data_IF_032648597967
#
_entry.id   IF_032648597967
#
_cell.length_a   1.000
_cell.length_b   1.000
_cell.length_c   1.000
_cell.angle_alpha   90.00
_cell.angle_beta   90.00
_cell.angle_gamma   90.00
#
_symmetry.space_group_name_H-M   'P 1'
#
loop_
_entity.id
_entity.type
_entity.pdbx_description
1 polymer ?
#
# COMPACT_ATOMS: atom_id res chain seq x y z
N UNK A 1 -4.19 39.51 11.16
CA UNK A 1 -3.26 38.18 11.70
C UNK A 1 -2.11 40.26 12.25
N UNK A 2 -1.69 39.90 13.24
CA UNK A 2 -1.22 40.75 14.15
C UNK A 2 0.56 40.86 13.70
N UNK A 3 0.76 42.12 13.66
CA UNK A 3 2.15 42.51 13.14
C UNK A 3 2.96 41.10 14.05
N UNK A 4 2.98 41.15 15.01
CA UNK A 4 3.58 40.38 16.16
C UNK A 4 3.92 38.64 15.62
N UNK A 5 2.83 38.27 14.90
CA UNK A 5 2.97 36.60 14.52
C UNK A 5 3.75 36.63 13.13
N UNK A 6 3.99 37.92 12.67
CA UNK A 6 4.66 37.84 11.09
C UNK A 6 6.00 38.00 11.65
N UNK A 7 6.44 38.63 12.91
CA UNK A 7 7.96 39.12 13.15
C UNK A 7 8.19 37.25 13.64
N UNK A 8 7.11 37.03 14.71
CA UNK A 8 7.79 35.22 15.20
C UNK A 8 7.75 34.34 14.30
N UNK A 9 7.11 34.46 13.38
CA UNK A 9 6.89 33.55 12.04
C UNK A 9 8.37 33.75 11.14
N UNK A 10 8.85 35.19 11.22
CA UNK A 10 9.80 35.05 10.61
C UNK A 10 11.25 34.53 11.07
N UNK A 11 10.99 34.70 12.45
CA UNK A 11 12.42 34.50 13.51
C UNK A 11 12.54 33.02 13.26
N UNK A 12 11.22 31.92 13.15
CA UNK A 12 11.07 30.61 12.70
C UNK A 12 11.22 30.47 11.90
N UNK A 13 11.05 30.99 10.75
CA UNK A 13 11.52 30.61 9.35
C UNK A 13 13.37 31.04 9.12
N UNK A 14 13.57 32.02 9.69
CA UNK A 14 15.29 31.89 9.50
C UNK A 14 16.08 31.08 10.12
N UNK A 15 15.39 30.15 11.19
CA UNK A 15 16.05 29.06 12.03
C UNK A 15 15.37 27.77 11.17
N UNK A 16 15.43 28.04 10.08
CA UNK A 16 14.90 26.26 9.06
C UNK A 16 13.77 25.80 9.28
N UNK A 17 12.57 26.09 10.04
CA UNK A 17 11.71 25.09 10.30
C UNK A 17 10.49 25.37 9.18
N UNK A 18 10.10 24.38 8.79
CA UNK A 18 8.95 24.44 7.33
C UNK A 18 7.97 25.33 7.77
N UNK A 19 6.86 25.79 7.19
CA UNK A 19 5.82 25.96 7.07
C UNK A 19 5.11 25.26 7.73
N UNK A 20 4.65 23.79 8.20
CA UNK A 20 3.95 23.15 8.77
C UNK A 20 4.33 23.41 10.43
N UNK A 21 5.61 23.15 10.55
CA UNK A 21 6.08 23.30 11.91
C UNK A 21 6.01 24.61 12.40
N UNK A 22 5.81 25.60 11.60
CA UNK A 22 5.94 27.30 11.63
C UNK A 22 4.04 27.47 11.91
N UNK A 23 3.46 26.82 11.40
CA UNK A 23 1.95 26.81 11.25
C UNK A 23 1.54 25.92 12.70
N UNK A 24 2.12 24.74 13.40
CA UNK A 24 2.25 24.31 14.84
C UNK A 24 2.28 25.28 15.78
N UNK A 25 3.71 25.43 15.43
CA UNK A 25 4.29 26.12 16.68
C UNK A 25 3.31 27.70 17.14
N UNK A 26 2.84 28.10 16.06
CA UNK A 26 1.99 29.28 16.11
C UNK A 26 0.56 29.01 16.60
N UNK A 27 0.30 27.64 16.72
CA UNK A 27 -1.35 27.69 16.44
C UNK A 27 -2.16 27.79 15.27
N UNK A 28 -1.62 28.26 13.99
CA UNK A 28 -2.47 28.18 12.72
C UNK A 28 -2.40 27.50 12.08
N UNK A 29 -3.41 27.72 10.65
CA UNK A 29 -2.99 26.80 9.55
C UNK A 29 -1.95 26.83 8.70
N UNK A 30 -1.60 26.38 8.00
CA UNK A 30 -0.44 25.64 7.07
C UNK A 30 -0.75 26.55 5.90
N UNK A 31 -2.18 27.14 5.40
CA UNK A 31 -2.45 27.87 4.58
C UNK A 31 -1.93 29.66 4.56
N UNK A 32 -2.58 29.84 6.01
CA UNK A 32 -2.38 30.68 6.73
C UNK A 32 -0.50 31.65 6.75
N UNK A 33 0.30 30.58 6.97
CA UNK A 33 1.59 30.62 6.91
C UNK A 33 2.36 30.93 5.56
N UNK A 34 1.46 30.03 4.78
CA UNK A 34 2.01 29.66 2.80
C UNK A 34 1.52 31.31 2.54
N UNK A 35 0.38 31.36 2.52
CA UNK A 35 -0.09 33.06 1.94
C UNK A 35 0.59 34.04 2.92
N UNK A 36 0.75 34.66 4.33
CA UNK A 36 1.79 35.10 5.14
C UNK A 36 3.06 35.20 4.25
N UNK A 37 4.05 34.15 4.18
CA UNK A 37 5.02 34.64 3.39
C UNK A 37 5.42 34.33 2.31
N UNK A 38 4.00 34.35 1.29
CA UNK A 38 3.58 35.00 0.19
C UNK A 38 3.71 36.03 -0.01
N UNK A 39 3.26 37.18 0.48
CA UNK A 39 2.71 38.78 0.97
C UNK A 39 3.78 39.31 1.56
N UNK A 40 4.98 38.60 2.55
CA UNK A 40 5.78 39.25 3.06
C UNK A 40 7.23 38.50 2.71
N UNK A 41 7.85 38.97 1.23
CA UNK A 41 8.47 38.20 1.02
C UNK A 41 10.16 38.59 0.93
N UNK A 42 10.34 39.72 1.50
CA UNK A 42 11.16 40.68 2.43
C UNK A 42 11.55 39.83 3.52
N UNK A 43 10.35 39.28 4.56
CA UNK A 43 10.81 38.42 6.01
C UNK A 43 10.96 37.27 5.58
N UNK A 44 10.65 36.45 4.42
CA UNK A 44 10.33 35.44 3.98
C UNK A 44 11.32 34.58 2.91
N UNK A 45 12.35 34.80 2.83
CA UNK A 45 13.07 34.44 1.58
C UNK A 45 12.91 33.87 1.23
N UNK A 46 12.75 33.35 0.09
CA UNK A 46 12.91 31.99 -0.80
C UNK A 46 14.15 31.11 -0.72
N UNK A 47 13.81 30.07 0.12
CA UNK A 47 15.00 28.98 0.61
C UNK A 47 15.84 28.27 -0.75
N UNK A 48 14.52 27.49 -1.53
CA UNK A 48 14.97 26.98 -2.95
C UNK A 48 14.62 27.50 -3.71
N UNK A 49 15.25 27.79 -4.74
CA UNK A 49 15.62 28.16 -6.11
C UNK A 49 14.63 26.64 -6.89
N UNK A 50 13.42 26.80 -7.44
CA UNK A 50 13.13 25.54 -8.90
C UNK A 50 13.90 26.05 -9.53
N UNK A 51 13.61 24.75 -10.21
CA UNK A 51 15.12 24.28 -11.39
C UNK A 51 14.32 25.99 -12.39
N UNK A 52 15.55 26.24 -13.22
CA UNK A 52 15.47 27.51 -14.07
C UNK A 52 14.24 26.56 -15.50
N UNK A 53 13.53 27.61 -16.50
CA UNK A 53 13.14 27.55 -17.40
C UNK A 53 14.12 26.56 -18.21
N UNK A 54 15.02 26.94 -17.97
CA UNK A 54 15.97 26.56 -19.00
C UNK A 54 16.87 24.80 -18.70
N UNK A 55 16.90 24.90 -17.74
CA UNK A 55 16.94 23.27 -16.94
C UNK A 55 16.12 22.76 -17.32
N UNK A 56 15.08 23.05 -17.15
CA UNK A 56 13.76 22.09 -17.55
C UNK A 56 13.54 21.81 -19.10
N UNK A 57 13.96 22.47 -19.72
CA UNK A 57 14.19 22.59 -20.86
C UNK A 57 15.33 21.36 -21.99
N UNK A 58 16.42 21.46 -21.24
CA UNK A 58 17.12 20.52 -21.20
C UNK A 58 17.22 19.33 -20.66
N UNK A 59 16.29 19.15 -19.42
CA UNK A 59 15.95 17.98 -18.98
C UNK A 59 14.16 17.46 -19.93
N UNK A 60 13.53 18.19 -20.57
CA UNK A 60 12.93 17.49 -21.24
C UNK A 60 13.14 16.96 -22.62
N UNK A 61 14.76 17.78 -23.10
CA UNK A 61 14.82 17.29 -24.31
C UNK A 61 15.62 16.32 -24.10
N UNK A 62 16.35 15.71 -23.02
CA UNK A 62 16.52 14.63 -22.78
C UNK A 62 15.91 13.35 -22.28
N UNK A 63 14.49 13.88 -21.62
CA UNK A 63 13.35 12.63 -21.62
C UNK A 63 13.24 12.49 -23.28
N UNK A 64 13.07 13.59 -24.12
CA UNK A 64 12.41 12.97 -25.49
C UNK A 64 13.59 12.29 -26.45
N UNK A 65 15.09 12.37 -26.01
CA UNK A 65 15.83 11.49 -26.69
C UNK A 65 15.68 9.90 -26.23
N UNK A 66 15.83 9.91 -25.00
CA UNK A 66 15.80 8.27 -24.27
C UNK A 66 14.07 7.72 -24.56
N UNK A 67 13.14 8.47 -24.98
CA UNK A 67 12.08 8.30 -25.53
C UNK A 67 12.37 7.65 -27.27
N UNK A 68 12.65 8.35 -27.89
CA UNK A 68 13.10 8.00 -29.38
C UNK A 68 14.47 6.49 -29.21
N UNK A 69 15.18 6.48 -28.44
CA UNK A 69 16.11 4.99 -28.34
C UNK A 69 14.90 4.27 -28.03
N UNK A 70 13.73 3.98 -27.05
CA UNK A 70 12.93 3.27 -26.48
C UNK A 70 12.75 2.96 -25.59
N UNK A 71 13.20 4.27 -24.10
CA UNK A 71 13.24 3.33 -23.18
C UNK A 71 12.03 3.52 -22.37
N UNK A 72 11.13 2.98 -21.62
CA UNK A 72 10.27 3.14 -20.92
C UNK A 72 10.15 3.90 -19.85
N UNK A 73 9.47 4.45 -19.37
CA UNK A 73 8.90 6.37 -18.74
C UNK A 73 9.60 5.78 -17.43
N UNK A 74 9.82 4.33 -16.64
CA UNK A 74 10.22 4.56 -15.48
C UNK A 74 11.73 4.40 -15.75
N UNK A 75 12.07 3.89 -16.82
CA UNK A 75 13.59 3.77 -17.04
C UNK A 75 14.07 4.92 -17.35
N UNK A 76 13.32 6.02 -17.86
CA UNK A 76 13.59 7.42 -18.58
C UNK A 76 13.80 8.14 -16.90
N UNK A 77 12.76 8.34 -16.08
CA UNK A 77 12.58 8.93 -15.31
C UNK A 77 14.03 8.69 -14.28
N UNK A 78 14.50 7.50 -14.22
CA UNK A 78 15.67 6.98 -13.63
C UNK A 78 16.91 7.61 -13.63
N UNK A 79 17.17 7.51 -15.60
CA UNK A 79 18.07 7.95 -15.80
C UNK A 79 18.44 9.32 -15.95
N UNK A 80 17.07 10.27 -16.15
CA UNK A 80 17.24 11.79 -16.06
C UNK A 80 17.20 12.61 -14.62
N UNK A 81 16.77 11.26 -13.45
CA UNK A 81 17.22 11.61 -11.99
C UNK A 81 15.45 12.81 -11.68
N UNK A 82 14.63 12.67 -12.52
CA UNK A 82 13.19 12.94 -12.39
C UNK A 82 12.11 11.86 -11.73
N UNK A 83 10.77 12.22 -10.79
CA UNK A 83 9.99 11.45 -10.40
C UNK A 83 9.08 10.87 -11.93
N UNK A 84 8.50 9.49 -12.32
CA UNK A 84 8.15 9.06 -13.25
C UNK A 84 6.73 10.10 -13.66
N UNK A 85 6.63 10.87 -12.86
CA UNK A 85 4.92 11.17 -12.76
C UNK A 85 5.61 12.80 -13.99
N UNK A 86 6.52 12.91 -13.83
CA UNK A 86 6.79 14.13 -14.84
C UNK A 86 7.10 13.58 -16.20
N UNK A 87 7.88 12.23 -16.55
CA UNK A 87 7.33 11.70 -18.29
C UNK A 87 5.94 11.86 -18.42
N UNK A 88 5.25 11.19 -17.60
CA UNK A 88 3.94 10.75 -17.69
C UNK A 88 3.09 12.27 -18.33
N UNK A 89 3.56 13.57 -17.07
CA UNK A 89 2.82 14.69 -17.46
C UNK A 89 3.53 15.26 -18.94
N UNK A 90 4.68 15.30 -19.34
CA UNK A 90 5.12 15.76 -20.89
C UNK A 90 4.11 14.64 -21.78
N UNK A 91 4.27 13.78 -21.73
CA UNK A 91 3.57 12.80 -22.18
C UNK A 91 2.06 13.09 -23.04
N UNK A 92 1.60 13.99 -21.60
CA UNK A 92 0.08 14.32 -21.92
C UNK A 92 0.37 15.57 -22.07
N UNK A 93 1.15 16.50 -22.17
CA UNK A 93 1.14 18.08 -22.29
C UNK A 93 1.49 18.17 -23.83
N UNK A 94 2.45 16.96 -24.11
CA UNK A 94 2.85 17.14 -25.46
C UNK A 94 3.04 15.66 -26.47
N UNK A 95 2.45 15.42 -26.76
CA UNK A 95 1.74 13.79 -27.11
C UNK A 95 2.61 13.76 -28.61
N UNK A 96 2.95 15.00 -29.71
CA UNK A 96 3.20 15.07 -30.68
C UNK A 96 4.92 14.52 -30.67
N UNK A 97 5.36 14.88 -29.27
CA UNK A 97 6.65 13.97 -28.78
C UNK A 97 6.88 12.76 -28.41
N UNK A 98 5.98 12.04 -28.21
CA UNK A 98 6.27 10.84 -27.74
C UNK A 98 5.04 10.02 -28.53
N UNK A 99 5.40 9.79 -29.79
CA UNK A 99 4.82 9.30 -30.74
C UNK A 99 4.63 7.40 -30.30
N UNK A 100 2.94 6.47 -30.45
CA UNK A 100 2.48 5.41 -30.00
C UNK A 100 3.77 4.26 -30.58
N UNK A 101 4.48 3.72 -29.45
CA UNK A 101 5.47 2.48 -30.13
C UNK A 101 4.54 1.56 -30.27
N UNK A 102 4.87 0.56 -31.37
CA UNK A 102 4.00 -0.40 -31.04
C UNK A 102 4.75 -1.09 -30.24
N UNK A 103 3.72 -1.52 -29.18
CA UNK A 103 3.94 -2.30 -28.25
C UNK A 103 4.37 -3.84 -28.55
N UNK A 104 5.40 -4.08 -28.56
CA UNK A 104 6.06 -5.59 -28.62
C UNK A 104 4.72 -6.44 -27.44
N UNK A 105 4.29 -6.86 -27.87
CA UNK A 105 3.21 -8.00 -26.95
C UNK A 105 4.24 -8.20 -25.92
N UNK A 106 3.53 -7.94 -24.41
CA UNK A 106 4.36 -8.03 -23.27
C UNK A 106 4.87 -9.37 -23.29
N UNK A 107 5.96 -9.84 -23.45
CA UNK A 107 6.71 -11.25 -23.41
C UNK A 107 5.83 -11.79 -22.09
N UNK A 108 5.04 -12.94 -22.64
CA UNK A 108 4.27 -13.05 -21.49
C UNK A 108 4.28 -13.29 -19.93
N UNK A 109 4.36 -12.85 -19.08
CA UNK A 109 4.59 -13.05 -18.02
C UNK A 109 4.63 -14.29 -17.65
N UNK A 110 6.20 -14.38 -17.48
CA UNK A 110 6.83 -16.01 -16.86
C UNK A 110 5.53 -16.87 -16.39
N UNK A 111 5.05 -18.18 -17.13
CA UNK A 111 3.93 -18.67 -16.79
C UNK A 111 4.55 -18.73 -15.26
N UNK A 112 3.89 -18.49 -14.16
CA UNK A 112 3.79 -18.38 -12.86
C UNK A 112 4.31 -19.56 -12.92
N UNK A 113 5.66 -20.01 -12.03
CA UNK A 113 6.05 -21.27 -11.94
C UNK A 113 5.10 -21.84 -10.87
N UNK A 114 4.10 -22.88 -11.27
CA UNK A 114 3.13 -23.35 -10.39
C UNK A 114 4.00 -23.59 -8.81
N UNK A 115 2.91 -22.71 -8.00
CA UNK A 115 3.59 -22.34 -6.88
C UNK A 115 3.27 -24.01 -6.16
N UNK A 116 4.80 -24.18 -5.88
CA UNK A 116 5.02 -25.77 -5.07
C UNK A 116 3.34 -25.48 -3.98
N UNK A 117 2.73 -26.83 -4.13
CA UNK A 117 2.15 -27.03 -3.11
C UNK A 117 2.87 -27.37 -1.88
N UNK A 118 3.09 -26.51 -1.25
CA UNK A 118 3.70 -26.19 0.10
C UNK A 118 2.91 -27.29 1.55
N UNK A 119 1.79 -27.63 1.15
CA UNK A 119 0.96 -28.47 2.07
C UNK A 119 -0.06 -27.53 3.03
N UNK A 120 0.33 -26.10 3.03
CA UNK A 120 -0.45 -24.46 2.89
C UNK A 120 -1.79 -24.74 2.27
N UNK A 121 -2.29 -25.45 1.36
CA UNK A 121 -3.75 -25.97 1.01
C UNK A 121 -4.05 -26.27 2.05
N UNK A 122 -5.62 -26.17 2.44
CA UNK A 122 -6.29 -26.27 3.07
C UNK A 122 -6.46 -28.11 3.20
N UNK A 123 -5.47 -28.76 3.43
CA UNK A 123 -5.52 -30.49 3.37
C UNK A 123 -7.13 -30.83 3.99
N UNK A 124 -7.25 -32.06 3.43
CA UNK A 124 -8.54 -33.20 3.95
C UNK A 124 -8.62 -32.35 5.10
N UNK A 125 -10.13 -31.40 5.71
CA UNK A 125 -10.53 -31.01 7.07
C UNK A 125 -10.98 -31.91 7.89
N UNK A 126 -11.33 -33.17 7.30
CA UNK A 126 -11.41 -34.19 7.88
C UNK A 126 -10.49 -34.75 8.85
N UNK A 127 -9.35 -34.09 8.80
CA UNK A 127 -8.09 -34.48 9.95
C UNK A 127 -7.86 -33.57 11.19
N UNK A 128 -8.89 -32.81 10.83
CA UNK A 128 -9.38 -31.86 11.99
C UNK A 128 -10.28 -32.23 13.13
N UNK A 129 -10.84 -33.21 12.53
CA UNK A 129 -11.84 -34.09 13.90
C UNK A 129 -11.22 -34.19 14.90
N UNK A 130 -11.92 -33.92 16.24
CA UNK A 130 -11.21 -34.05 17.70
C UNK A 130 -11.66 -35.36 18.25
N UNK A 131 -10.65 -36.52 18.39
CA UNK A 131 -10.76 -37.73 18.77
C UNK A 131 -12.06 -37.62 19.77
N UNK A 132 -12.86 -38.84 19.91
CA UNK A 132 -14.18 -39.20 20.23
C UNK A 132 -15.42 -38.22 20.16
N UNK A 133 -14.62 -37.03 19.43
CA UNK A 133 -16.12 -35.94 19.04
C UNK A 133 -16.53 -36.35 17.59
N UNK A 134 -18.31 -37.04 17.83
CA UNK A 134 -19.19 -37.24 16.46
C UNK A 134 -19.54 -35.57 15.72
N UNK A 135 -19.15 -35.29 14.66
CA UNK A 135 -19.70 -33.80 13.77
C UNK A 135 -20.91 -33.59 13.84
N UNK A 136 -21.27 -32.41 13.73
CA UNK A 136 -22.67 -32.14 13.95
C UNK A 136 -23.11 -31.29 12.41
N UNK A 137 -24.41 -31.22 11.85
CA UNK A 137 -24.18 -30.56 10.69
C UNK A 137 -24.00 -28.85 11.09
N UNK A 138 -24.17 -28.14 9.46
CA UNK A 138 -23.47 -26.59 10.37
C UNK A 138 -25.12 -26.26 10.35
N UNK A 139 -26.31 -26.39 10.84
CA UNK A 139 -27.74 -26.40 10.63
C UNK A 139 -28.02 -26.57 12.29
N UNK A 140 -27.28 -27.33 12.61
CA UNK A 140 -27.29 -27.80 14.45
C UNK A 140 -26.15 -26.81 15.11
N UNK A 141 -25.35 -26.64 14.40
CA UNK A 141 -24.31 -25.83 15.12
C UNK A 141 -25.26 -24.77 15.97
N UNK A 142 -25.72 -24.35 17.00
CA UNK A 142 -25.50 -23.59 17.61
C UNK A 142 -25.17 -21.87 17.74
N UNK A 143 -25.33 -21.53 18.63
CA UNK A 143 -24.50 -20.24 18.77
C UNK A 143 -23.03 -20.33 19.65
N UNK A 144 -22.95 -21.19 20.67
CA UNK A 144 -21.80 -21.64 21.61
C UNK A 144 -21.68 -22.74 21.30
N UNK A 145 -21.30 -23.38 19.65
CA UNK A 145 -21.05 -25.02 19.53
C UNK A 145 -20.00 -23.99 17.78
N UNK A 146 -18.78 -24.83 18.24
CA UNK A 146 -17.41 -24.85 17.59
C UNK A 146 -18.25 -25.20 15.90
N UNK A 147 -18.36 -23.92 15.10
CA UNK A 147 -18.14 -23.98 14.04
C UNK A 147 -17.57 -24.42 12.60
N UNK A 148 -15.97 -24.90 13.43
CA UNK A 148 -15.05 -25.25 12.10
C UNK A 148 -15.73 -26.45 11.16
N UNK A 149 -15.54 -26.34 9.95
CA UNK A 149 -15.87 -27.31 9.25
C UNK A 149 -15.04 -28.14 9.25
N UNK A 150 -15.37 -29.58 8.62
CA UNK A 150 -14.93 -30.76 8.88
C UNK A 150 -14.93 -31.72 7.35
N UNK A 151 -15.72 -30.83 6.44
CA UNK A 151 -16.07 -31.60 5.25
C UNK A 151 -14.59 -30.84 4.49
N UNK A 152 -14.72 -31.90 3.16
CA UNK A 152 -13.27 -31.35 2.45
C UNK A 152 -13.93 -29.90 1.64
N UNK A 153 -13.39 -29.40 1.03
CA UNK A 153 -13.44 -27.81 -0.01
C UNK A 153 -13.66 -28.66 -1.50
N UNK A 154 -13.38 -29.52 -2.10
CA UNK A 154 -13.77 -30.28 -3.06
C UNK A 154 -14.96 -31.06 -3.15
N UNK A 155 -15.62 -31.06 -1.98
CA UNK A 155 -16.98 -32.37 -2.07
C UNK A 155 -17.88 -31.16 -2.24
N UNK A 156 -19.15 -31.77 -2.96
CA UNK A 156 -20.02 -31.01 -3.82
C UNK A 156 -20.84 -30.54 -2.81
N UNK A 157 -21.40 -29.05 -3.01
CA UNK A 157 -22.50 -28.47 -1.69
C UNK A 157 -24.51 -29.33 -1.47
N UNK A 158 -24.20 -30.40 -1.98
CA UNK A 158 -25.21 -31.53 -1.92
C UNK A 158 -25.26 -32.13 -0.35
N UNK A 159 -24.27 -31.76 -0.10
CA UNK A 159 -24.61 -32.65 1.89
C UNK A 159 -24.10 -31.34 2.59
N UNK A 160 -25.23 -31.60 3.75
CA UNK A 160 -25.05 -31.06 5.12
C UNK A 160 -23.70 -30.14 5.29
N UNK A 161 -22.76 -29.15 5.55
CA UNK A 161 -21.65 -28.97 6.23
C UNK A 161 -21.37 -29.64 7.11
N UNK A 162 -20.73 -30.80 7.56
CA UNK A 162 -20.28 -31.14 8.68
C UNK A 162 -19.47 -30.14 9.58
N UNK A 163 -19.39 -29.84 11.11
CA UNK A 163 -18.41 -29.11 11.75
C UNK A 163 -18.43 -30.02 12.89
N UNK A 164 -17.28 -29.35 13.96
CA UNK A 164 -17.06 -29.88 14.55
C UNK A 164 -18.32 -29.97 16.22
N UNK A 165 -18.71 -29.48 16.40
CA UNK A 165 -19.79 -28.85 17.09
C UNK A 165 -20.06 -29.03 18.62
N UNK A 166 -18.86 -28.88 18.98
CA UNK A 166 -17.78 -29.22 20.55
C UNK A 166 -18.26 -27.08 20.99
N UNK A 167 -18.74 -27.30 22.47
CA UNK A 167 -18.23 -25.83 23.27
C UNK A 167 -16.88 -25.26 22.77
N UNK A 168 -17.73 -24.07 22.47
CA UNK A 168 -16.57 -22.71 22.01
C UNK A 168 -15.86 -22.63 23.63
N UNK A 169 -14.90 -21.58 22.90
CA UNK A 169 -14.10 -20.91 24.06
C UNK A 169 -15.06 -19.22 24.20
N UNK A 170 -14.91 -18.70 25.45
CA UNK A 170 -15.24 -17.74 25.44
C UNK A 170 -14.90 -16.71 24.74
N UNK A 171 -15.36 -15.59 24.06
CA UNK A 171 -15.40 -14.40 22.71
C UNK A 171 -14.54 -15.24 21.71
N UNK A 172 -15.08 -16.83 21.54
CA UNK A 172 -14.69 -17.16 20.02
C UNK A 172 -15.45 -17.80 19.59
N UNK A 173 -15.39 -18.17 18.06
CA UNK A 173 -16.24 -19.49 17.18
C UNK A 173 -15.71 -21.06 17.26
N UNK A 174 -14.55 -21.02 18.08
CA UNK A 174 -13.47 -22.12 18.50
C UNK A 174 -13.81 -22.66 19.50
N UNK A 175 -14.07 -24.38 19.59
CA UNK A 175 -13.39 -24.71 20.57
C UNK A 175 -11.86 -24.88 21.20
N UNK A 176 -11.28 -25.31 22.05
CA UNK A 176 -10.06 -25.59 22.47
C UNK A 176 -9.29 -26.09 21.40
N UNK A 177 -9.92 -27.24 21.26
CA UNK A 177 -8.70 -27.75 20.05
C UNK A 177 -8.50 -27.04 18.77
N UNK A 178 -9.89 -26.75 18.24
CA UNK A 178 -9.66 -25.84 16.95
C UNK A 178 -9.12 -24.03 17.02
N UNK A 179 -9.46 -23.26 18.08
CA UNK A 179 -8.92 -22.49 18.67
C UNK A 179 -7.03 -22.08 18.50
N UNK A 180 -6.71 -23.16 19.04
CA UNK A 180 -5.05 -23.58 18.78
C UNK A 180 -4.56 -23.64 17.23
N UNK A 181 -5.32 -24.47 16.26
CA UNK A 181 -4.99 -24.65 14.88
C UNK A 181 -5.39 -23.11 14.14
N UNK A 182 -6.06 -22.45 14.45
CA UNK A 182 -6.89 -21.22 13.77
C UNK A 182 -6.10 -20.23 14.28
N UNK A 183 -5.56 -19.73 15.37
CA UNK A 183 -4.85 -18.88 16.14
C UNK A 183 -3.54 -19.12 16.39
N UNK A 184 -2.86 -20.10 15.84
CA UNK A 184 -1.30 -20.33 16.19
C UNK A 184 -0.83 -19.11 16.15
N UNK A 185 -0.05 -18.83 17.62
CA UNK A 185 0.42 -17.53 18.06
C UNK A 185 1.65 -17.56 17.09
N UNK A 186 2.19 -16.63 16.31
CA UNK A 186 2.91 -16.44 15.53
C UNK A 186 4.61 -16.73 15.98
N UNK A 187 4.55 -16.88 17.51
CA UNK A 187 6.31 -17.15 17.99
C UNK A 187 6.68 -18.67 18.19
N UNK A 188 6.00 -19.64 18.01
CA UNK A 188 6.74 -21.03 17.80
C UNK A 188 7.80 -21.40 16.58
N UNK A 189 7.73 -20.46 15.43
CA UNK A 189 8.49 -21.15 14.31
C UNK A 189 10.25 -20.33 14.17
N UNK A 190 10.61 -20.12 15.33
CA UNK A 190 11.87 -19.45 15.00
C UNK A 190 12.94 -20.68 16.25
N UNK A 191 12.72 -21.77 16.01
CA UNK A 191 13.54 -22.77 16.40
C UNK A 191 13.01 -24.14 16.01
N UNK A 192 13.77 -24.42 14.79
CA UNK A 192 14.37 -25.63 14.64
C UNK A 192 15.11 -24.84 13.41
#
# INVERSE_FOLDING_TARGET
>A
MNQNAIQQASKLWANGLSVSQIAQELGTTNGTIAGMSKRNRDLFPQRRQGPTPADTAERDERIFALWAEGHGQCKIAEIVGCHPTTVKRLKTLRPEMFPARKKEAPVSKKPTAERPDDGRRYGDARKLQVPGTEPIPLTQCGPFRCKLPLTDRDEPAVADVLCCGQPVLAGTSACSAHYRILYRPKRELEEV
#
